data_IF_737377601312
#
_entry.id   IF_737377601312
#
_cell.length_a   1.000
_cell.length_b   1.000
_cell.length_c   1.000
_cell.angle_alpha   90.00
_cell.angle_beta   90.00
_cell.angle_gamma   90.00
#
_symmetry.space_group_name_H-M   'P 1'
#
loop_
_entity.id
_entity.type
_entity.pdbx_description
1 polymer ?
#
# COMPACT_ATOMS: atom_id res chain seq x y z
N UNK A 1 19.47 -62.23 22.70
CA UNK A 1 19.88 -61.92 24.35
C UNK A 1 19.51 -60.19 24.01
N UNK A 2 18.24 -59.77 24.75
CA UNK A 2 18.08 -58.60 23.97
C UNK A 2 17.99 -57.07 25.27
N UNK A 3 19.47 -56.68 25.05
CA UNK A 3 19.49 -55.87 25.88
C UNK A 3 18.40 -54.12 26.21
N UNK A 4 17.62 -54.36 26.32
CA UNK A 4 16.38 -53.07 26.82
C UNK A 4 17.51 -52.27 27.22
N UNK A 5 17.83 -51.29 26.77
CA UNK A 5 18.28 -49.66 26.86
C UNK A 5 17.21 -49.63 28.06
N UNK A 6 17.28 -49.58 29.65
CA UNK A 6 16.43 -49.03 30.32
C UNK A 6 17.06 -47.32 30.42
N UNK A 7 16.51 -46.35 29.59
CA UNK A 7 16.66 -44.77 30.07
C UNK A 7 15.92 -44.50 30.87
N UNK A 8 16.72 -44.26 32.18
CA UNK A 8 15.95 -44.27 33.26
C UNK A 8 16.72 -42.60 33.33
N UNK A 9 15.49 -41.24 32.59
CA UNK A 9 15.51 -40.08 33.00
C UNK A 9 16.42 -39.79 34.25
N UNK A 10 17.44 -40.17 34.17
CA UNK A 10 18.50 -39.23 35.25
C UNK A 10 18.01 -37.51 35.57
N UNK A 11 17.89 -36.94 36.74
CA UNK A 11 17.70 -35.43 37.01
C UNK A 11 18.64 -34.68 35.70
N UNK A 12 19.10 -34.72 35.44
CA UNK A 12 19.78 -34.18 34.05
C UNK A 12 18.90 -34.14 33.09
N UNK A 13 17.95 -35.40 32.50
CA UNK A 13 17.40 -35.52 31.09
C UNK A 13 16.56 -34.57 31.26
N UNK A 14 15.60 -34.22 32.17
CA UNK A 14 14.58 -33.05 32.56
C UNK A 14 15.06 -32.05 32.45
N UNK A 15 16.05 -31.70 33.15
CA UNK A 15 16.48 -30.05 32.84
C UNK A 15 17.07 -29.99 31.32
N UNK A 16 17.63 -30.92 30.52
CA UNK A 16 17.55 -30.52 28.88
C UNK A 16 16.22 -29.81 28.59
N UNK A 17 15.38 -30.70 28.69
CA UNK A 17 13.97 -30.51 28.00
C UNK A 17 13.81 -29.19 28.74
N UNK A 18 13.61 -28.64 29.88
CA UNK A 18 13.31 -27.70 30.41
C UNK A 18 13.77 -26.06 29.64
N UNK A 19 15.21 -26.71 29.25
CA UNK A 19 16.06 -25.61 28.73
C UNK A 19 15.85 -25.30 27.42
N UNK A 20 15.20 -26.80 26.77
CA UNK A 20 15.25 -26.08 25.35
C UNK A 20 13.68 -25.40 24.94
N UNK A 21 12.81 -26.02 25.92
CA UNK A 21 11.42 -25.27 26.20
C UNK A 21 11.33 -23.94 26.44
N UNK A 22 12.29 -23.47 27.60
CA UNK A 22 11.96 -22.18 27.93
C UNK A 22 13.17 -21.22 26.86
N UNK A 23 14.21 -21.70 25.90
CA UNK A 23 14.98 -21.33 24.89
C UNK A 23 13.92 -21.55 23.63
N UNK A 24 12.86 -22.34 23.34
CA UNK A 24 11.82 -21.99 22.03
C UNK A 24 10.71 -20.85 22.64
N UNK A 25 10.29 -20.68 23.57
CA UNK A 25 9.55 -19.87 23.94
C UNK A 25 9.84 -18.50 23.93
N UNK A 26 11.36 -18.26 24.54
CA UNK A 26 11.87 -17.44 24.29
C UNK A 26 11.99 -16.78 22.98
N UNK A 27 12.55 -17.63 22.11
CA UNK A 27 12.66 -17.13 20.25
C UNK A 27 11.09 -16.80 20.01
N UNK A 28 10.00 -17.49 20.20
CA UNK A 28 8.83 -17.40 19.91
C UNK A 28 8.89 -16.22 20.39
N UNK A 29 8.91 -15.65 21.62
CA UNK A 29 8.05 -14.46 22.45
C UNK A 29 8.70 -13.10 21.46
N UNK A 30 10.21 -13.43 21.24
CA UNK A 30 10.89 -12.18 20.57
C UNK A 30 10.02 -12.11 19.39
N UNK A 31 9.87 -13.01 18.61
CA UNK A 31 9.43 -13.51 16.85
C UNK A 31 8.43 -12.88 17.18
N UNK A 32 7.00 -13.07 17.73
CA UNK A 32 5.55 -11.99 18.35
C UNK A 32 6.05 -11.17 18.48
N UNK A 33 6.95 -10.31 18.85
CA UNK A 33 6.89 -9.22 19.52
C UNK A 33 7.81 -7.91 18.11
N UNK A 34 8.52 -8.95 17.46
CA UNK A 34 8.90 -8.25 16.00
C UNK A 34 7.82 -8.22 15.05
N UNK A 35 7.10 -8.94 14.96
CA UNK A 35 5.96 -9.29 13.90
C UNK A 35 4.57 -8.06 14.59
N UNK A 36 4.56 -7.94 16.02
CA UNK A 36 3.55 -6.88 16.37
C UNK A 36 3.92 -5.36 16.07
N UNK A 37 5.89 -5.34 16.08
CA UNK A 37 6.47 -3.72 16.20
C UNK A 37 5.87 -3.29 14.54
N UNK A 38 6.30 -4.93 13.22
CA UNK A 38 6.05 -4.82 12.26
C UNK A 38 4.80 -4.23 11.93
N UNK A 39 4.03 -5.00 12.12
CA UNK A 39 2.38 -4.72 12.06
C UNK A 39 1.86 -3.44 12.11
N UNK A 40 2.95 -2.42 13.50
CA UNK A 40 2.41 -1.49 13.93
C UNK A 40 2.88 -0.55 12.86
N UNK A 41 3.91 -0.67 12.77
CA UNK A 41 4.55 0.36 11.21
C UNK A 41 3.86 0.30 10.08
N UNK A 42 3.73 -0.83 9.68
CA UNK A 42 2.70 -1.18 8.67
C UNK A 42 1.02 -0.41 8.66
N UNK A 43 0.40 -0.70 9.71
CA UNK A 43 -0.72 0.11 10.12
C UNK A 43 -0.88 1.39 10.40
N UNK A 44 0.30 2.07 10.26
CA UNK A 44 0.89 3.89 10.51
C UNK A 44 1.08 3.92 8.87
N UNK A 45 1.85 3.21 8.74
CA UNK A 45 1.82 3.55 7.20
C UNK A 45 0.25 3.91 6.66
N UNK A 46 0.16 2.68 6.95
CA UNK A 46 -1.91 2.70 6.02
C UNK A 46 -2.36 3.42 6.18
N UNK A 47 -2.36 3.99 7.66
CA UNK A 47 -3.54 4.86 8.12
C UNK A 47 -3.14 6.11 7.70
N UNK A 48 -1.67 6.49 7.83
CA UNK A 48 -1.11 7.96 7.07
C UNK A 48 -2.09 7.81 5.08
N UNK A 49 -1.38 6.71 4.84
CA UNK A 49 -2.07 6.81 3.17
C UNK A 49 -3.26 7.30 2.64
N UNK A 50 -4.21 6.60 4.00
CA UNK A 50 -5.48 6.90 3.79
C UNK A 50 -6.34 8.21 4.21
N UNK A 51 -5.42 8.99 5.09
CA UNK A 51 -5.65 9.99 5.53
C UNK A 51 -5.03 10.57 4.66
N UNK A 52 -3.99 10.79 3.89
CA UNK A 52 -3.69 11.75 2.53
C UNK A 52 -4.20 11.55 1.33
N UNK A 53 -4.83 10.17 1.10
CA UNK A 53 -6.37 10.21 0.04
C UNK A 53 -7.68 11.01 0.34
N UNK A 54 -7.83 10.76 1.68
CA UNK A 54 -9.39 11.70 1.87
C UNK A 54 -9.40 12.76 2.24
N UNK A 55 -7.99 13.64 2.36
CA UNK A 55 -7.26 15.12 1.97
C UNK A 55 -7.51 15.35 0.70
N UNK A 56 -6.85 14.66 -0.01
CA UNK A 56 -6.65 15.39 -1.44
C UNK A 56 -8.48 14.94 -2.19
N UNK A 57 -9.21 13.98 -1.66
CA UNK A 57 -10.64 13.68 -2.25
C UNK A 57 -11.19 15.47 -1.96
N UNK A 58 -10.92 15.49 -0.76
CA UNK A 58 -11.57 16.67 0.04
C UNK A 58 -11.36 18.30 -1.13
N UNK A 59 -10.39 18.29 -1.07
CA UNK A 59 -9.70 19.27 -2.04
C UNK A 59 -10.41 19.12 -3.38
N UNK A 60 -10.30 17.91 -3.81
CA UNK A 60 -11.24 17.67 -5.05
C UNK A 60 -12.92 18.19 -4.61
N UNK A 61 -13.62 17.64 -3.91
CA UNK A 61 -14.66 17.85 -3.69
C UNK A 61 -14.90 19.60 -3.37
N UNK A 62 -14.02 20.61 -3.00
CA UNK A 62 -13.75 21.87 -2.95
C UNK A 62 -13.42 22.70 -4.05
N UNK A 63 -12.76 22.23 -5.10
CA UNK A 63 -13.06 22.82 -6.48
C UNK A 63 -14.07 22.39 -7.68
N UNK A 64 -14.40 20.99 -7.11
CA UNK A 64 -15.71 21.02 -8.01
C UNK A 64 -17.31 21.94 -6.96
N UNK A 65 -16.57 22.39 -5.86
CA UNK A 65 -18.27 23.19 -5.66
C UNK A 65 -17.76 24.20 -5.83
N UNK A 66 -16.64 24.75 -6.18
CA UNK A 66 -16.42 26.07 -6.87
C UNK A 66 -16.42 26.30 -7.96
N UNK A 67 -16.42 25.08 -9.04
CA UNK A 67 -17.00 24.71 -10.64
C UNK A 67 -18.11 25.42 -10.77
N UNK A 68 -19.16 24.18 -9.58
CA UNK A 68 -20.81 24.51 -9.79
C UNK A 68 -20.95 25.87 -9.62
N UNK A 69 -20.25 26.30 -8.70
CA UNK A 69 -20.78 28.15 -8.60
C UNK A 69 -20.58 28.78 -9.38
N UNK A 70 -19.38 28.78 -10.07
CA UNK A 70 -19.12 29.29 -11.38
C UNK A 70 -20.17 29.32 -12.19
N UNK A 71 -20.38 28.06 -13.04
CA UNK A 71 -21.37 27.51 -13.66
C UNK A 71 -22.60 28.14 -13.66
N UNK A 72 -23.14 28.20 -12.97
CA UNK A 72 -24.62 28.52 -12.26
C UNK A 72 -24.16 30.19 -11.94
N UNK A 73 -23.30 30.88 -12.07
CA UNK A 73 -22.97 32.58 -11.73
C UNK A 73 -22.78 32.26 -13.72
N UNK A 74 -23.02 31.01 -14.75
CA UNK A 74 -23.03 31.92 -16.01
C UNK A 74 -21.13 31.43 -16.84
N UNK A 75 -20.25 31.07 -15.74
CA UNK A 75 -19.06 31.25 -16.47
C UNK A 75 -18.41 30.34 -16.75
N UNK A 76 -18.15 30.38 -17.78
CA UNK A 76 -17.47 29.01 -18.74
C UNK A 76 -16.08 28.69 -17.04
N UNK A 77 -16.08 27.08 -17.50
CA UNK A 77 -15.19 26.85 -16.99
C UNK A 77 -13.74 26.95 -18.00
N UNK A 78 -12.49 27.36 -16.96
CA UNK A 78 -11.36 27.72 -17.45
C UNK A 78 -10.28 26.32 -17.58
N UNK A 79 -10.75 25.22 -17.37
CA UNK A 79 -10.06 24.20 -17.06
C UNK A 79 -10.65 22.72 -16.69
N UNK A 80 -10.44 22.06 -17.33
CA UNK A 80 -10.98 20.68 -17.22
C UNK A 80 -10.32 19.37 -17.12
N UNK A 81 -9.08 19.51 -15.86
CA UNK A 81 -8.09 18.51 -16.12
C UNK A 81 -7.28 19.14 -14.22
N UNK A 82 -7.63 18.63 -13.43
CA UNK A 82 -6.87 19.10 -11.95
C UNK A 82 -6.40 18.31 -11.61
N UNK A 83 -4.98 18.19 -11.23
CA UNK A 83 -4.36 17.32 -10.70
C UNK A 83 -3.53 17.63 -8.65
N UNK A 84 -4.11 16.98 -8.44
CA UNK A 84 -4.21 17.39 -7.09
C UNK A 84 -3.48 16.06 -6.05
N UNK A 85 -1.94 16.95 -5.39
CA UNK A 85 -1.21 16.15 -4.68
C UNK A 85 -2.09 15.52 -3.49
N UNK A 86 -1.81 13.87 -3.64
CA UNK A 86 -2.49 13.29 -2.21
C UNK A 86 -0.58 12.92 -1.53
N UNK A 87 0.38 12.09 -2.26
CA UNK A 87 1.61 12.14 -1.75
C UNK A 87 2.31 12.02 -2.42
N UNK A 88 4.13 11.57 -1.72
CA UNK A 88 4.96 11.57 -3.02
C UNK A 88 5.49 10.77 -3.93
N UNK A 89 3.95 9.77 -4.19
CA UNK A 89 3.98 9.19 -4.77
C UNK A 89 2.80 8.77 -6.00
N UNK A 90 2.03 9.27 -5.38
CA UNK A 90 0.67 9.45 -5.64
C UNK A 90 -0.32 11.02 -5.91
N UNK A 91 -0.77 11.10 -7.37
CA UNK A 91 -1.25 12.31 -7.65
C UNK A 91 -2.73 11.49 -7.39
N UNK A 92 -4.02 12.57 -7.54
CA UNK A 92 -5.27 12.32 -8.08
C UNK A 92 -5.51 13.56 -9.28
N UNK A 93 -5.90 12.35 -10.31
CA UNK A 93 -6.35 12.88 -11.56
C UNK A 93 -7.75 13.39 -11.52
N UNK A 94 -7.93 14.51 -11.98
CA UNK A 94 -9.48 14.52 -11.91
C UNK A 94 -9.63 14.98 -13.66
N UNK A 95 -10.51 14.80 -14.27
CA UNK A 95 -10.60 14.98 -15.44
C UNK A 95 -12.27 15.44 -15.61
N UNK A 96 -12.36 16.58 -16.50
CA UNK A 96 -14.07 17.40 -16.30
C UNK A 96 -14.19 17.13 -17.92
N UNK A 97 -15.11 16.66 -18.38
CA UNK A 97 -15.75 17.35 -19.67
C UNK A 97 -16.93 17.88 -19.61
N UNK A 98 -17.15 19.02 -20.28
CA UNK A 98 -18.11 19.98 -20.54
C UNK A 98 -19.16 19.63 -21.43
N UNK A 99 -20.53 19.05 -21.07
CA UNK A 99 -21.55 18.86 -22.53
C UNK A 99 -22.41 20.33 -21.81
N UNK A 100 -22.12 21.06 -22.65
CA UNK A 100 -22.47 22.45 -22.70
C UNK A 100 -22.81 23.23 -21.11
N UNK A 101 -23.99 23.26 -20.84
CA UNK A 101 -24.31 23.79 -19.50
C UNK A 101 -24.20 23.00 -18.18
N UNK A 102 -23.53 21.56 -18.53
CA UNK A 102 -23.63 20.60 -17.52
C UNK A 102 -22.06 20.27 -17.56
N UNK A 103 -21.60 19.56 -16.14
CA UNK A 103 -20.42 18.85 -16.06
C UNK A 103 -20.62 17.73 -15.50
N UNK A 104 -19.66 17.23 -16.31
CA UNK A 104 -19.73 15.37 -15.93
C UNK A 104 -18.13 15.18 -15.52
N UNK A 105 -17.72 14.43 -14.28
CA UNK A 105 -16.38 13.34 -13.89
C UNK A 105 -16.49 12.50 -14.99
N UNK A 106 -15.68 12.48 -15.99
CA UNK A 106 -15.61 11.02 -16.97
C UNK A 106 -14.43 10.28 -15.67
N UNK A 107 -13.47 11.32 -15.03
CA UNK A 107 -12.57 9.77 -14.19
C UNK A 107 -12.19 11.03 -12.90
N UNK A 108 -12.19 10.03 -11.75
CA UNK A 108 -11.21 10.64 -10.58
C UNK A 108 -10.26 9.22 -10.41
N UNK A 109 -8.83 9.09 -10.58
CA UNK A 109 -8.32 8.62 -10.55
C UNK A 109 -6.90 8.66 -9.39
N UNK A 110 -6.87 8.11 -9.15
CA UNK A 110 -5.19 7.98 -8.30
C UNK A 110 -3.99 7.41 -9.26
N UNK A 111 -3.19 8.43 -9.56
CA UNK A 111 -2.23 8.10 -10.53
C UNK A 111 -0.81 8.18 -9.77
N UNK A 112 -0.09 7.19 -9.86
CA UNK A 112 1.44 7.21 -9.09
C UNK A 112 2.07 8.47 -9.96
N UNK A 113 2.36 9.35 -9.14
CA UNK A 113 3.35 10.26 -9.37
C UNK A 113 4.68 10.11 -10.48
N UNK A 114 5.30 8.71 -9.85
CA UNK A 114 6.45 8.46 -11.12
C UNK A 114 5.94 7.14 -11.74
N UNK A 115 6.24 7.74 -13.10
CA UNK A 115 5.46 7.40 -14.43
C UNK A 115 6.68 6.06 -14.13
N UNK A 116 6.14 5.08 -14.38
CA UNK A 116 7.77 3.55 -14.52
C UNK A 116 7.94 3.78 -16.19
N UNK A 117 9.22 4.08 -16.27
CA UNK A 117 9.65 4.00 -18.02
C UNK A 117 10.11 2.82 -18.12
N UNK A 118 8.86 2.35 -18.73
CA UNK A 118 9.12 0.65 -19.72
C UNK A 118 10.31 0.90 -20.57
N UNK A 119 10.39 1.81 -21.08
CA UNK A 119 11.92 2.13 -22.16
C UNK A 119 13.01 1.66 -21.34
N UNK A 120 13.40 2.37 -20.38
CA UNK A 120 14.48 2.11 -19.61
C UNK A 120 14.72 0.20 -19.24
N UNK A 121 14.01 -0.06 -19.30
CA UNK A 121 13.70 -2.05 -19.50
C UNK A 121 13.10 -3.40 -20.25
N UNK A 122 12.94 -2.18 -21.49
CA UNK A 122 13.61 -2.95 -22.97
C UNK A 122 14.44 -4.21 -22.65
N UNK A 123 14.12 -5.24 -22.32
CA UNK A 123 14.62 -6.76 -22.24
C UNK A 123 15.15 -6.88 -23.80
N UNK A 124 16.23 -6.52 -24.03
CA UNK A 124 17.09 -7.42 -25.34
C UNK A 124 16.90 -9.10 -25.81
N UNK A 125 15.61 -8.80 -25.77
CA UNK A 125 15.11 -10.51 -26.52
C UNK A 125 15.46 -10.30 -27.61
N UNK A 126 16.25 -10.07 -28.26
CA UNK A 126 16.24 -10.50 -30.06
C UNK A 126 16.44 -11.67 -30.57
N UNK A 127 15.17 -13.07 -30.03
CA UNK A 127 15.37 -13.97 -30.44
C UNK A 127 14.53 -14.45 -30.99
N UNK A 128 15.03 -13.75 -32.64
CA UNK A 128 13.47 -14.24 -33.48
C UNK A 128 13.66 -15.64 -33.90
N UNK A 129 12.75 -16.30 -33.04
CA UNK A 129 12.44 -17.62 -33.41
C UNK A 129 11.83 -17.96 -34.62
N UNK A 130 12.78 -18.36 -35.47
CA UNK A 130 12.98 -19.10 -36.76
C UNK A 130 12.09 -20.22 -37.27
N UNK A 131 10.96 -20.73 -37.45
CA UNK A 131 10.09 -22.02 -37.30
C UNK A 131 10.66 -23.03 -38.87
#
# INVERSE_FOLDING_TARGET
>A
MNKKLKMGVGIGGSSIIMIIVVLSLTTLSVLSLMTANSDWKLTKRTVQAVTDYYNADNQAEEILASADTNLKNGHPLETNSFEIFVSEKQNLVMKLETEGSSYSVISRKLVPSSQWEYEQYQIQFDDVITY
#
